data_IF_119742157675
#
_entry.id   IF_119742157675
#
_cell.length_a   1.000
_cell.length_b   1.000
_cell.length_c   1.000
_cell.angle_alpha   90.00
_cell.angle_beta   90.00
_cell.angle_gamma   90.00
#
_symmetry.space_group_name_H-M   'P 1'
#
loop_
_entity.id
_entity.type
_entity.pdbx_description
1 polymer ?
#
# COMPACT_ATOMS: atom_id res chain seq x y z
N UNK A 1 45.93 -49.43 7.77
CA UNK A 1 45.49 -47.89 7.81
C UNK A 1 45.37 -47.16 6.67
N UNK A 2 43.73 -47.23 6.58
CA UNK A 2 43.50 -46.42 5.11
C UNK A 2 42.25 -45.12 5.98
N UNK A 3 42.69 -44.02 6.40
CA UNK A 3 41.63 -43.19 6.60
C UNK A 3 42.38 -41.23 5.74
N UNK A 4 42.22 -41.51 4.62
CA UNK A 4 42.74 -39.95 4.42
C UNK A 4 42.37 -40.05 3.11
N UNK A 5 41.19 -40.03 2.22
CA UNK A 5 40.47 -39.12 1.03
C UNK A 5 39.01 -39.51 0.58
N UNK A 6 38.17 -38.27 1.78
CA UNK A 6 37.19 -38.37 2.06
C UNK A 6 36.81 -36.88 2.61
N UNK A 7 38.00 -35.66 2.59
CA UNK A 7 37.24 -34.72 3.57
C UNK A 7 37.77 -33.47 2.37
N UNK A 8 37.95 -33.31 1.34
CA UNK A 8 38.64 -31.82 0.41
C UNK A 8 37.58 -32.01 -0.77
N UNK A 9 35.99 -32.89 -0.95
CA UNK A 9 35.09 -32.28 -2.02
C UNK A 9 33.88 -31.79 -1.61
N UNK A 10 33.77 -30.98 -0.39
CA UNK A 10 33.04 -30.45 0.66
C UNK A 10 33.21 -29.08 0.30
N UNK A 11 33.87 -28.54 0.41
CA UNK A 11 34.41 -27.19 0.55
C UNK A 11 34.19 -25.82 -0.62
N UNK A 12 33.95 -26.22 -2.04
CA UNK A 12 34.00 -25.61 -2.97
C UNK A 12 32.87 -25.69 -3.61
N UNK A 13 31.68 -26.22 -3.48
CA UNK A 13 30.76 -25.89 -3.39
C UNK A 13 29.36 -24.86 -2.78
N UNK A 14 30.36 -24.40 -1.70
CA UNK A 14 29.31 -23.32 -1.16
C UNK A 14 29.66 -22.12 -1.60
N UNK A 15 30.76 -22.01 -2.53
CA UNK A 15 31.61 -20.27 -2.99
C UNK A 15 30.56 -19.82 -3.94
N UNK A 16 29.56 -20.92 -4.76
CA UNK A 16 28.89 -20.70 -5.62
C UNK A 16 27.97 -19.74 -5.51
N UNK A 17 26.97 -19.61 -4.21
CA UNK A 17 25.86 -19.75 -4.16
C UNK A 17 25.26 -18.49 -3.96
N UNK A 18 26.69 -16.98 -3.51
CA UNK A 18 26.43 -16.20 -2.72
C UNK A 18 26.59 -14.56 -4.17
N UNK A 19 26.53 -15.47 -5.33
CA UNK A 19 27.06 -14.25 -6.76
C UNK A 19 25.67 -14.35 -7.58
N UNK A 20 24.87 -13.89 -6.71
CA UNK A 20 23.35 -14.03 -7.67
C UNK A 20 22.92 -12.63 -7.13
N UNK A 21 23.29 -11.30 -5.97
CA UNK A 21 22.35 -10.64 -5.85
C UNK A 21 22.47 -9.39 -6.45
N UNK A 22 22.04 -9.23 -7.77
CA UNK A 22 22.11 -7.88 -8.34
C UNK A 22 21.50 -7.00 -7.25
N UNK A 23 22.38 -5.93 -6.53
CA UNK A 23 21.93 -4.64 -5.75
C UNK A 23 20.76 -3.88 -6.25
N UNK A 24 20.36 -4.11 -7.27
CA UNK A 24 19.33 -3.06 -8.49
C UNK A 24 18.32 -3.56 -8.87
N UNK A 25 18.21 -5.29 -8.28
CA UNK A 25 16.92 -5.39 -8.84
C UNK A 25 15.97 -6.03 -7.39
N UNK A 26 15.09 -5.42 -7.35
CA UNK A 26 14.09 -5.17 -5.96
C UNK A 26 12.91 -6.53 -5.98
N UNK A 27 13.28 -6.94 -7.12
CA UNK A 27 12.65 -8.22 -7.73
C UNK A 27 12.41 -9.06 -6.55
N UNK A 28 13.39 -9.20 -5.81
CA UNK A 28 13.11 -10.53 -4.73
C UNK A 28 11.77 -10.01 -3.99
N UNK A 29 10.72 -10.85 -4.19
CA UNK A 29 9.56 -10.56 -3.77
C UNK A 29 8.42 -10.32 -4.34
N UNK A 30 8.57 -10.13 -5.33
CA UNK A 30 7.38 -9.55 -6.99
C UNK A 30 6.33 -10.95 -6.44
N UNK A 31 4.99 -10.38 -5.61
CA UNK A 31 3.47 -10.69 -6.15
C UNK A 31 2.80 -11.14 -4.58
N UNK A 32 3.82 -11.78 -3.26
CA UNK A 32 2.49 -12.49 -2.47
C UNK A 32 2.70 -11.77 -1.09
N UNK A 33 3.31 -10.80 -1.06
CA UNK A 33 3.39 -10.27 0.35
C UNK A 33 4.18 -8.28 0.66
N UNK A 34 4.34 -8.24 -0.42
CA UNK A 34 4.99 -6.48 -0.63
C UNK A 34 3.55 -5.84 -0.58
N UNK A 35 3.82 -4.92 0.37
CA UNK A 35 2.49 -3.67 0.56
C UNK A 35 2.52 -3.15 -0.83
N UNK A 36 0.85 -3.32 -0.95
CA UNK A 36 0.36 -2.98 -2.81
C UNK A 36 0.24 -1.41 -2.58
N UNK A 37 0.10 -0.58 -3.30
CA UNK A 37 -0.02 0.92 -3.72
C UNK A 37 -0.98 0.86 -4.55
N UNK A 38 -1.95 1.55 -5.05
CA UNK A 38 -2.67 1.46 -5.96
C UNK A 38 -3.59 2.93 -5.82
N UNK A 39 -3.66 3.76 -7.26
CA UNK A 39 -4.29 4.83 -7.29
C UNK A 39 -5.95 4.87 -7.20
N UNK A 40 -6.66 5.13 -6.29
CA UNK A 40 -7.79 4.92 -6.54
C UNK A 40 -8.62 5.76 -7.33
N UNK A 41 -8.62 7.13 -6.84
CA UNK A 41 -9.44 8.22 -7.93
C UNK A 41 -8.72 9.80 -8.14
N UNK A 42 -9.26 10.49 -9.07
CA UNK A 42 -8.50 12.24 -8.22
C UNK A 42 -9.38 12.85 -8.93
N UNK A 43 -9.37 13.89 -8.13
CA UNK A 43 -10.40 14.89 -8.34
C UNK A 43 -9.38 16.40 -8.54
N UNK A 44 -10.18 17.43 -9.33
CA UNK A 44 -9.42 19.00 -9.49
C UNK A 44 -10.80 19.75 -8.78
N UNK A 45 -10.10 20.29 -7.79
CA UNK A 45 -10.62 20.86 -7.14
C UNK A 45 -10.07 22.73 -6.85
N UNK A 46 -10.31 23.82 -7.00
CA UNK A 46 -9.98 25.25 -7.17
C UNK A 46 -8.87 25.59 -7.94
N UNK A 47 -8.33 24.45 -9.11
CA UNK A 47 -7.29 24.23 -9.30
C UNK A 47 -6.21 23.79 -8.91
N UNK A 48 -6.30 22.58 -8.00
CA UNK A 48 -5.51 21.66 -7.27
C UNK A 48 -6.39 20.90 -7.55
N UNK A 49 -5.12 19.68 -7.90
CA UNK A 49 -5.44 18.69 -8.21
C UNK A 49 -4.99 17.64 -6.68
N UNK A 50 -5.81 16.65 -6.54
CA UNK A 50 -6.13 15.71 -5.30
C UNK A 50 -5.96 14.48 -5.93
N UNK A 51 -5.23 13.57 -5.48
CA UNK A 51 -4.80 12.11 -5.78
C UNK A 51 -5.16 11.09 -4.57
N UNK A 52 -6.15 10.34 -4.56
CA UNK A 52 -6.36 9.34 -3.50
C UNK A 52 -6.11 8.20 -3.89
N UNK A 53 -5.08 7.41 -2.81
CA UNK A 53 -4.22 6.12 -3.20
C UNK A 53 -5.09 5.15 -2.78
N UNK A 54 -4.75 4.13 -2.61
CA UNK A 54 -5.09 2.69 -1.59
C UNK A 54 -3.65 2.75 -1.52
N UNK A 55 -2.92 1.96 -0.10
CA UNK A 55 -2.42 1.47 0.85
C UNK A 55 -2.76 0.20 1.39
N UNK A 56 -2.06 -0.68 1.21
CA UNK A 56 -2.91 -1.81 1.38
C UNK A 56 -1.42 -2.98 2.07
N UNK A 57 -1.02 -2.92 3.68
CA UNK A 57 0.33 -3.22 4.23
C UNK A 57 0.37 -4.65 4.77
N UNK A 58 1.31 -5.31 5.03
CA UNK A 58 1.44 -6.51 5.87
C UNK A 58 1.23 -7.86 4.96
N UNK A 59 1.26 -9.01 5.74
CA UNK A 59 2.01 -10.11 5.23
C UNK A 59 0.73 -11.11 5.38
N UNK A 60 0.46 -10.96 6.44
CA UNK A 60 -0.63 -12.02 6.93
C UNK A 60 -2.60 -11.49 7.52
N UNK A 61 -2.02 -10.42 8.19
CA UNK A 61 -2.90 -9.43 8.47
C UNK A 61 -3.26 -8.16 7.50
N UNK A 62 -3.77 -8.11 6.65
CA UNK A 62 -3.22 -7.32 5.67
C UNK A 62 -4.23 -5.77 6.36
N UNK A 63 -3.60 -4.59 5.82
CA UNK A 63 -4.22 -3.18 6.93
C UNK A 63 -4.69 -2.70 5.50
N UNK A 64 -5.13 -1.58 5.43
CA UNK A 64 -5.54 -0.70 4.30
C UNK A 64 -6.02 0.41 4.84
N UNK A 65 -5.26 1.67 3.60
CA UNK A 65 -4.92 2.99 4.05
C UNK A 65 -6.06 3.71 3.05
N UNK A 66 -6.29 5.02 3.29
CA UNK A 66 -6.75 6.08 2.42
C UNK A 66 -5.15 7.10 2.38
N UNK A 67 -4.90 7.17 1.59
CA UNK A 67 -3.62 8.25 1.38
C UNK A 67 -4.27 9.54 0.37
N UNK A 68 -4.14 10.46 0.87
CA UNK A 68 -4.58 11.83 -0.20
C UNK A 68 -3.42 12.82 0.22
N UNK A 69 -2.99 12.60 -1.21
CA UNK A 69 -1.93 13.92 -1.85
C UNK A 69 -2.58 15.03 -2.58
N UNK A 70 -2.11 15.77 -2.36
CA UNK A 70 -2.00 17.08 -3.50
C UNK A 70 -1.12 17.45 -4.32
N UNK A 71 -0.13 16.49 -4.85
CA UNK A 71 0.90 16.42 -5.71
C UNK A 71 0.67 14.77 -6.22
N UNK A 72 1.07 14.50 -7.26
CA UNK A 72 1.04 13.06 -7.56
C UNK A 72 2.53 12.27 -7.19
N UNK A 73 2.59 11.45 -6.35
CA UNK A 73 3.43 11.02 -5.78
C UNK A 73 4.25 10.52 -6.90
N UNK A 74 5.77 9.86 -6.67
CA UNK A 74 6.76 9.03 -7.31
C UNK A 74 6.83 7.85 -5.79
N UNK A 75 6.94 7.35 -6.10
CA UNK A 75 7.17 5.90 -5.40
C UNK A 75 8.68 5.21 -5.87
N UNK A 76 8.96 5.11 -4.65
CA UNK A 76 10.43 4.01 -4.47
C UNK A 76 10.24 2.80 -4.71
N UNK A 77 10.47 2.29 -6.11
CA UNK A 77 10.05 0.44 -6.33
C UNK A 77 10.34 -0.37 -5.58
N UNK A 78 11.34 -0.09 -3.82
CA UNK A 78 12.05 -0.99 -3.18
C UNK A 78 10.79 -0.95 -2.10
N UNK A 79 10.56 0.39 -2.04
CA UNK A 79 10.32 0.56 -0.36
C UNK A 79 8.70 0.61 -0.62
N UNK A 80 8.13 1.28 -1.84
CA UNK A 80 6.98 1.63 -1.76
C UNK A 80 6.71 2.87 -1.41
N UNK A 81 8.00 3.64 -0.85
CA UNK A 81 7.43 4.88 -0.12
C UNK A 81 7.48 6.21 -0.92
N UNK A 82 6.20 6.91 -0.47
CA UNK A 82 6.36 8.42 -1.78
C UNK A 82 7.85 9.31 -1.43
N UNK A 83 7.59 9.99 -2.53
CA UNK A 83 8.76 11.14 -2.34
C UNK A 83 7.96 12.22 -1.79
N UNK A 84 6.95 12.65 -1.36
CA UNK A 84 6.32 13.58 -0.92
C UNK A 84 5.50 12.65 0.31
N UNK A 85 5.35 13.68 1.73
CA UNK A 85 4.43 13.36 2.14
C UNK A 85 2.83 13.06 1.74
N UNK A 86 1.88 12.59 2.61
CA UNK A 86 0.37 12.70 2.40
C UNK A 86 0.20 13.67 3.18
N UNK A 87 -1.33 14.75 2.64
CA UNK A 87 -1.97 15.10 3.47
C UNK A 87 -2.54 14.81 4.73
N UNK A 88 -3.49 13.29 4.41
CA UNK A 88 -4.04 12.68 5.21
C UNK A 88 -3.93 11.50 4.79
N UNK A 89 -4.01 10.56 6.08
CA UNK A 89 -3.76 9.20 5.86
C UNK A 89 -4.99 8.48 6.89
N UNK A 90 -5.87 7.17 6.53
CA UNK A 90 -7.02 6.80 7.62
C UNK A 90 -6.71 5.40 7.55
N UNK A 91 -7.11 4.82 8.48
CA UNK A 91 -6.76 3.13 8.40
C UNK A 91 -8.57 2.98 7.69
N UNK A 92 -8.92 2.17 7.03
CA UNK A 92 -10.06 1.52 6.47
C UNK A 92 -11.04 1.15 7.79
N UNK A 93 -9.96 0.26 8.61
CA UNK A 93 -10.64 -0.63 9.36
C UNK A 93 -10.57 -0.04 10.67
N UNK A 94 -10.01 1.67 10.78
CA UNK A 94 -10.37 2.62 12.29
C UNK A 94 -11.65 3.17 11.81
N UNK A 95 -12.61 2.12 12.57
CA UNK A 95 -13.70 3.28 12.29
C UNK A 95 -13.95 3.80 13.99
N UNK A 96 -13.83 5.32 14.27
CA UNK A 96 -13.67 5.83 15.53
C UNK A 96 -15.26 5.74 16.53
N UNK A 97 -15.97 5.50 15.54
CA UNK A 97 -17.77 5.15 16.48
C UNK A 97 -18.63 4.19 16.12
N UNK A 98 -18.62 3.59 15.20
CA UNK A 98 -19.13 2.51 15.14
C UNK A 98 -18.85 1.21 14.64
N UNK A 99 -18.95 -0.46 15.04
CA UNK A 99 -18.03 -1.47 14.68
C UNK A 99 -18.93 -2.13 13.47
N UNK A 100 -20.15 -1.74 13.39
CA UNK A 100 -21.42 -2.67 12.36
C UNK A 100 -21.04 -1.83 11.06
N UNK A 101 -20.35 -0.52 11.14
CA UNK A 101 -20.47 0.32 10.03
C UNK A 101 -19.21 -0.64 9.45
N UNK A 102 -19.18 -1.26 8.10
CA UNK A 102 -18.26 -1.76 7.27
C UNK A 102 -18.30 -1.76 6.04
N UNK A 103 -19.26 -0.62 5.29
CA UNK A 103 -18.26 0.36 3.58
C UNK A 103 -18.78 1.35 4.15
N UNK A 104 -17.69 2.19 3.15
CA UNK A 104 -17.30 3.19 2.57
C UNK A 104 -18.99 3.59 2.00
N UNK A 105 -19.88 4.57 2.24
CA UNK A 105 -20.84 4.94 1.58
C UNK A 105 -20.27 6.25 0.45
N UNK A 106 -19.90 7.05 0.97
CA UNK A 106 -18.67 7.78 0.45
C UNK A 106 -17.26 9.08 1.28
N UNK A 107 -16.85 9.73 0.36
CA UNK A 107 -15.72 10.08 0.91
C UNK A 107 -15.56 11.35 -0.06
N UNK A 108 -15.74 11.97 0.75
CA UNK A 108 -15.85 13.55 0.45
C UNK A 108 -14.31 14.75 1.01
N UNK A 109 -14.10 15.20 0.15
CA UNK A 109 -12.37 16.15 0.68
C UNK A 109 -13.46 17.50 0.92
N UNK A 110 -12.94 17.63 2.15
CA UNK A 110 -14.01 18.99 3.32
C UNK A 110 -13.43 20.19 2.47
N UNK A 111 -14.54 20.76 2.29
CA UNK A 111 -14.71 22.13 1.80
C UNK A 111 -13.49 23.18 2.42
N UNK A 112 -13.70 23.33 3.53
CA UNK A 112 -13.16 24.09 4.57
C UNK A 112 -11.48 23.78 5.04
N UNK A 113 -11.41 22.44 4.93
CA UNK A 113 -9.92 21.60 5.51
C UNK A 113 -9.80 20.62 4.11
N UNK A 114 -9.63 21.03 2.95
CA UNK A 114 -9.68 20.04 1.26
C UNK A 114 -8.20 19.36 1.58
N UNK A 115 -7.36 19.38 2.74
CA UNK A 115 -6.35 18.56 2.89
C UNK A 115 -6.96 17.37 4.01
N UNK A 116 -8.15 17.22 4.39
CA UNK A 116 -8.90 16.50 4.96
C UNK A 116 -9.81 15.52 4.41
N UNK A 117 -10.22 14.46 4.41
CA UNK A 117 -10.96 13.32 3.96
C UNK A 117 -12.37 13.14 4.92
N UNK A 118 -13.45 13.49 4.51
CA UNK A 118 -14.22 13.02 5.38
C UNK A 118 -14.60 11.57 4.55
N UNK A 119 -14.87 10.53 5.50
CA UNK A 119 -15.41 9.35 5.14
C UNK A 119 -17.02 8.96 5.78
N UNK A 120 -18.01 8.80 5.35
CA UNK A 120 -18.93 8.38 5.71
C UNK A 120 -19.24 6.90 5.39
N UNK A 121 -19.71 5.96 6.32
CA UNK A 121 -19.74 4.88 6.16
C UNK A 121 -21.32 4.37 6.56
N UNK A 122 -21.87 3.54 5.98
CA UNK A 122 -22.79 2.66 5.96
C UNK A 122 -22.88 1.07 6.43
N UNK A 123 -24.21 0.99 6.79
CA UNK A 123 -24.28 -0.78 7.28
C UNK A 123 -24.78 -1.64 6.22
N UNK A 124 -25.64 -0.86 4.86
CA UNK A 124 -26.15 -1.19 3.83
C UNK A 124 -24.97 -1.73 2.64
N UNK A 125 -24.69 -2.86 2.63
CA UNK A 125 -23.83 -3.20 1.50
C UNK A 125 -24.27 -2.46 0.22
N UNK A 126 -25.52 -2.57 -0.28
CA UNK A 126 -25.56 -1.67 -1.16
C UNK A 126 -25.84 -0.17 -1.71
N UNK A 127 -25.36 0.39 -0.54
CA UNK A 127 -25.03 1.92 -0.80
C UNK A 127 -23.77 1.84 -0.49
N UNK A 128 -22.90 0.75 -0.22
CA UNK A 128 -21.33 0.85 0.07
C UNK A 128 -20.91 0.78 -1.18
N UNK A 129 -19.35 1.38 -1.20
CA UNK A 129 -18.74 1.15 -2.39
C UNK A 129 -18.36 -0.81 -2.50
N UNK A 130 -18.50 -1.48 -3.53
CA UNK A 130 -17.97 -2.62 -4.07
C UNK A 130 -16.66 -2.88 -3.24
N UNK A 131 -15.80 -2.71 -4.20
CA UNK A 131 -14.04 -2.64 -3.75
C UNK A 131 -13.87 -1.62 -3.43
N UNK A 132 -12.80 -1.63 -2.16
CA UNK A 132 -12.36 -0.36 -1.48
C UNK A 132 -11.23 -0.12 -2.20
N UNK A 133 -10.69 -0.91 -3.29
CA UNK A 133 -9.67 -0.10 -4.12
C UNK A 133 -10.33 0.67 -5.04
N UNK A 134 -11.75 0.30 -5.34
CA UNK A 134 -12.35 1.58 -6.34
C UNK A 134 -13.13 2.81 -5.90
N UNK A 135 -12.76 2.95 -4.91
CA UNK A 135 -13.66 4.29 -4.21
C UNK A 135 -12.98 5.47 -4.89
N UNK A 136 -14.09 6.59 -5.15
CA UNK A 136 -14.20 7.42 -5.37
C UNK A 136 -14.58 8.68 -4.58
N UNK A 137 -13.69 9.78 -4.98
CA UNK A 137 -14.24 11.13 -3.67
C UNK A 137 -14.73 12.18 -4.22
N UNK A 138 -15.66 12.85 -3.73
CA UNK A 138 -16.02 14.29 -4.18
C UNK A 138 -16.06 15.42 -3.60
N UNK A 139 -16.30 16.86 -4.08
CA UNK A 139 -15.93 17.75 -3.28
C UNK A 139 -17.78 17.67 -2.69
#
# INVERSE_FOLDING_TARGET
>A
MKITILKAGIIVLFYFLITACDSNDCRFGFGVAADQLRLADTINNNNKTYYLYTRTTGWNDKIVFFELYDQKPEFDPCTYQPDIEYLYTIDYEDYPENPKRKHIEKMILQPDQPEKLKIIYTTDKTKGVENVYDVKFTR
#
